data_IF_045217683568
#
_entry.id   IF_045217683568
#
_cell.length_a   1.000
_cell.length_b   1.000
_cell.length_c   1.000
_cell.angle_alpha   90.00
_cell.angle_beta   90.00
_cell.angle_gamma   90.00
#
_symmetry.space_group_name_H-M   'P 1'
#
loop_
_entity.id
_entity.type
_entity.pdbx_description
1 polymer ?
#
# COMPACT_ATOMS: atom_id res chain seq x y z
N UNK A 1 -3.60 25.40 2.29
CA UNK A 1 -4.15 24.03 3.36
C UNK A 1 -2.74 23.31 3.28
N UNK A 2 -2.75 22.97 4.86
CA UNK A 2 -2.00 22.96 5.15
C UNK A 2 -1.44 20.80 4.41
N UNK A 3 -0.87 20.81 4.31
CA UNK A 3 -0.05 19.48 3.58
C UNK A 3 0.28 19.16 4.90
N UNK A 4 -0.63 17.76 4.66
CA UNK A 4 0.54 16.62 5.82
C UNK A 4 1.50 16.91 5.55
N UNK A 5 2.45 17.04 6.92
CA UNK A 5 3.58 16.55 7.39
C UNK A 5 3.91 15.07 6.84
N UNK A 6 4.32 14.61 5.67
CA UNK A 6 4.63 13.41 5.00
C UNK A 6 6.17 13.05 5.16
N UNK A 7 6.92 13.96 5.71
CA UNK A 7 8.45 14.37 5.29
C UNK A 7 9.25 13.02 6.14
N UNK A 8 10.00 11.97 5.58
CA UNK A 8 10.74 10.54 5.24
C UNK A 8 9.77 9.68 5.67
N UNK A 9 8.18 9.77 5.50
CA UNK A 9 7.65 8.59 5.47
C UNK A 9 8.06 7.70 4.19
N UNK A 10 8.40 6.73 4.64
CA UNK A 10 8.17 5.23 3.71
C UNK A 10 7.29 4.71 2.85
N UNK A 11 7.04 5.03 1.20
CA UNK A 11 6.03 4.55 0.27
C UNK A 11 6.68 3.31 -0.39
N UNK A 12 5.96 2.25 -0.54
CA UNK A 12 6.38 1.24 -1.67
C UNK A 12 5.28 1.51 -2.47
N UNK A 13 5.40 1.68 -3.68
CA UNK A 13 4.39 1.37 -4.86
C UNK A 13 5.02 -0.04 -5.78
N UNK A 14 4.09 -0.62 -5.98
CA UNK A 14 4.30 -2.11 -6.54
C UNK A 14 3.32 -1.95 -7.62
N UNK A 15 3.84 -1.43 -9.10
CA UNK A 15 3.45 -1.41 -10.60
C UNK A 15 3.48 -1.88 -11.20
N UNK A 16 3.59 -2.79 -12.42
CA UNK A 16 4.23 -3.25 -13.26
C UNK A 16 4.31 -2.26 -14.68
N UNK A 17 3.71 -1.14 -14.52
CA UNK A 17 3.52 -0.03 -16.04
C UNK A 17 4.54 1.30 -14.81
N UNK A 18 5.76 1.62 -16.07
CA UNK A 18 6.80 2.52 -15.72
C UNK A 18 5.92 3.81 -15.25
N UNK A 19 4.87 4.08 -16.53
CA UNK A 19 4.44 4.98 -16.57
C UNK A 19 3.34 5.61 -15.11
N UNK A 20 2.87 4.55 -14.39
CA UNK A 20 2.19 4.15 -13.01
C UNK A 20 3.14 4.89 -12.02
N UNK A 21 4.02 4.02 -12.04
CA UNK A 21 4.82 4.44 -10.90
C UNK A 21 6.06 5.33 -11.04
N UNK A 22 6.03 6.08 -12.28
CA UNK A 22 6.57 7.31 -12.38
C UNK A 22 5.70 8.51 -11.79
N UNK A 23 4.30 8.62 -12.18
CA UNK A 23 3.45 9.51 -11.50
C UNK A 23 3.47 9.14 -10.19
N UNK A 24 3.43 8.02 -9.52
CA UNK A 24 3.23 7.93 -8.15
C UNK A 24 4.57 8.46 -7.59
N UNK A 25 5.52 8.17 -8.41
CA UNK A 25 7.02 8.46 -7.08
C UNK A 25 6.99 9.81 -7.50
N UNK A 26 6.75 10.82 -8.56
CA UNK A 26 6.40 12.68 -8.66
C UNK A 26 5.43 12.94 -7.76
N UNK A 27 4.30 12.53 -7.19
CA UNK A 27 3.38 12.95 -6.64
C UNK A 27 3.93 12.52 -5.18
N UNK A 28 4.28 11.89 -4.75
CA UNK A 28 4.87 11.32 -3.29
C UNK A 28 5.89 12.13 -2.74
N UNK A 29 7.06 12.58 -3.74
CA UNK A 29 7.88 13.03 -3.14
C UNK A 29 7.70 14.16 -3.43
N UNK A 30 6.83 14.56 -4.06
CA UNK A 30 6.57 16.38 -3.99
C UNK A 30 5.82 16.56 -2.83
N UNK A 31 5.48 15.48 -2.02
CA UNK A 31 5.11 15.37 -0.96
C UNK A 31 6.29 15.48 0.42
N UNK A 32 6.83 14.99 0.26
CA UNK A 32 8.15 14.96 0.80
C UNK A 32 8.75 13.49 1.52
N UNK A 33 7.90 12.44 0.73
CA UNK A 33 7.84 10.99 0.89
C UNK A 33 8.67 10.54 0.51
N UNK A 34 9.65 9.52 1.12
CA UNK A 34 10.81 8.14 0.63
C UNK A 34 10.12 7.72 -0.19
N UNK A 35 10.39 7.24 -1.47
CA UNK A 35 9.51 6.39 -2.29
C UNK A 35 10.31 5.11 -2.73
N UNK A 36 9.97 4.35 -2.55
CA UNK A 36 10.13 2.67 -3.00
C UNK A 36 9.58 2.09 -4.15
N UNK A 37 10.20 1.99 -5.12
CA UNK A 37 9.42 1.41 -6.54
C UNK A 37 9.55 -0.36 -6.61
N UNK A 38 8.47 -0.78 -6.92
CA UNK A 38 8.91 -1.87 -7.06
C UNK A 38 8.20 -2.59 -8.85
N UNK A 39 8.58 -3.22 -9.53
CA UNK A 39 8.41 -3.69 -10.89
C UNK A 39 7.11 -5.02 -10.56
N UNK A 40 7.39 -5.38 -9.81
CA UNK A 40 6.54 -6.99 -9.72
C UNK A 40 6.39 -7.47 -7.92
N UNK A 41 5.61 -8.22 -7.71
CA UNK A 41 5.24 -8.64 -6.30
C UNK A 41 6.89 -9.26 -5.76
N UNK A 42 7.52 -10.28 -6.64
CA UNK A 42 8.88 -10.46 -6.20
C UNK A 42 9.82 -9.56 -6.19
N UNK A 43 9.72 -8.23 -6.71
CA UNK A 43 10.95 -7.47 -6.31
C UNK A 43 10.16 -7.12 -4.87
N UNK A 44 9.23 -6.67 -5.00
CA UNK A 44 8.42 -5.92 -3.60
C UNK A 44 9.08 -6.86 -2.56
N UNK A 45 8.45 -7.72 -2.89
CA UNK A 45 8.65 -9.29 -1.80
C UNK A 45 10.42 -8.80 -0.92
N UNK A 46 11.37 -8.96 -2.02
CA UNK A 46 12.65 -8.75 -1.81
C UNK A 46 13.23 -7.27 -1.23
N UNK A 47 12.46 -6.09 -1.71
CA UNK A 47 12.47 -4.66 -1.14
C UNK A 47 11.71 -4.86 0.16
N UNK A 48 10.75 -5.08 0.60
CA UNK A 48 10.28 -5.09 2.21
C UNK A 48 10.86 -5.29 2.69
N UNK A 49 11.86 -6.44 2.89
CA UNK A 49 12.10 -7.09 3.99
C UNK A 49 13.87 -6.25 4.38
N UNK A 50 14.14 -5.47 3.01
CA UNK A 50 15.60 -4.93 3.52
C UNK A 50 14.74 -3.24 3.91
N UNK A 51 13.79 -2.80 3.23
CA UNK A 51 13.31 -1.48 3.70
C UNK A 51 12.58 -0.82 4.30
N UNK A 52 11.99 -1.61 4.96
CA UNK A 52 10.47 -1.33 5.54
C UNK A 52 9.56 -0.16 5.34
N UNK A 53 8.90 -0.38 4.45
CA UNK A 53 7.68 0.71 3.92
C UNK A 53 6.82 0.88 4.95
N UNK A 54 6.10 2.23 5.38
CA UNK A 54 5.76 2.47 6.35
C UNK A 54 3.67 2.18 5.66
N UNK A 55 3.74 2.22 4.48
CA UNK A 55 2.56 1.73 3.72
C UNK A 55 2.96 1.45 2.45
N UNK A 56 1.91 0.61 1.72
CA UNK A 56 2.56 0.00 0.47
C UNK A 56 0.66 0.22 -0.43
N UNK A 57 1.29 -0.02 -1.63
CA UNK A 57 0.26 0.44 -2.67
C UNK A 57 0.48 -0.49 -3.88
N UNK A 58 -0.12 -1.25 -3.83
CA UNK A 58 -0.05 -2.26 -5.27
C UNK A 58 -1.35 -2.87 -6.12
N UNK A 59 -0.90 -3.08 -7.83
CA UNK A 59 -1.96 -2.89 -8.16
C UNK A 59 -1.66 -4.15 -8.40
N UNK A 60 -3.31 -4.32 -9.18
CA UNK A 60 -3.88 -6.03 -8.96
C UNK A 60 -3.14 -6.73 -10.17
N UNK A 61 -3.38 -6.10 -11.46
CA UNK A 61 -3.11 -6.34 -12.83
C UNK A 61 -1.88 -6.82 -13.17
N UNK A 62 -1.05 -7.38 -12.22
CA UNK A 62 0.40 -7.73 -12.36
C UNK A 62 0.86 -9.34 -12.82
N UNK A 63 1.81 -9.36 -14.03
CA UNK A 63 2.11 -10.57 -14.32
C UNK A 63 2.84 -11.44 -13.31
N UNK A 64 2.55 -13.51 -13.20
CA UNK A 64 3.00 -13.79 -12.45
C UNK A 64 2.22 -13.84 -11.08
N UNK A 65 2.53 -12.57 -10.45
CA UNK A 65 2.18 -12.38 -8.82
C UNK A 65 1.34 -10.96 -8.95
N UNK A 66 -0.25 -11.55 -8.96
CA UNK A 66 -0.77 -10.16 -8.74
C UNK A 66 -0.95 -9.43 -7.80
N UNK A 67 -1.86 -8.30 -7.42
CA UNK A 67 -1.14 -7.46 -6.33
C UNK A 67 -2.48 -8.38 -5.26
N UNK A 68 -3.19 -9.24 -5.46
CA UNK A 68 -3.85 -9.93 -4.41
C UNK A 68 -3.30 -10.61 -3.65
N UNK A 69 -2.10 -11.74 -4.11
CA UNK A 69 -1.17 -12.95 -4.40
C UNK A 69 0.23 -12.00 -3.69
N UNK A 70 0.26 -10.76 -3.70
CA UNK A 70 1.36 -9.98 -3.31
C UNK A 70 0.81 -9.55 -1.97
N UNK A 71 -0.22 -9.21 -1.28
CA UNK A 71 -0.49 -8.68 -0.41
C UNK A 71 -1.24 -9.42 0.72
N UNK A 72 -0.88 -11.04 0.23
CA UNK A 72 -1.49 -12.23 0.76
C UNK A 72 -0.09 -12.59 1.76
N UNK A 73 1.09 -12.53 0.88
CA UNK A 73 2.57 -12.82 0.73
C UNK A 73 3.13 -11.99 2.14
N UNK A 74 2.60 -10.38 1.84
CA UNK A 74 3.42 -9.76 2.89
C UNK A 74 2.14 -9.80 3.58
N UNK A 75 1.03 -9.89 4.08
CA UNK A 75 0.63 -10.14 5.38
C UNK A 75 0.85 -10.79 6.02
N UNK A 76 1.53 -12.53 5.67
CA UNK A 76 1.31 -13.68 5.77
C UNK A 76 2.82 -13.40 6.91
N UNK A 77 3.51 -12.30 6.93
CA UNK A 77 5.17 -12.53 6.97
C UNK A 77 4.66 -11.64 8.68
N UNK A 78 5.17 -11.83 9.94
CA UNK A 78 4.83 -11.71 11.06
C UNK A 78 5.33 -9.80 11.24
N UNK A 79 6.35 -9.81 10.29
CA UNK A 79 7.15 -8.36 10.70
C UNK A 79 6.52 -7.30 9.73
N UNK A 80 5.54 -7.70 8.85
CA UNK A 80 5.09 -6.65 7.92
C UNK A 80 3.39 -7.18 8.12
N UNK A 81 2.84 -7.87 8.78
CA UNK A 81 1.33 -8.15 8.87
C UNK A 81 0.53 -6.67 9.08
N UNK A 82 0.99 -5.70 10.07
CA UNK A 82 0.43 -4.77 10.50
C UNK A 82 0.67 -3.63 9.03
N UNK A 83 1.46 -3.45 8.58
CA UNK A 83 2.02 -2.60 7.71
C UNK A 83 0.20 -2.48 7.08
N UNK A 84 0.04 -1.22 6.15
CA UNK A 84 -0.89 -0.96 5.46
C UNK A 84 -0.81 -1.41 3.84
N UNK A 85 -1.53 -2.34 3.60
CA UNK A 85 -1.54 -2.22 1.90
C UNK A 85 -3.27 -1.69 1.42
N UNK A 86 -2.67 -0.53 0.27
CA UNK A 86 -3.66 0.04 -0.40
C UNK A 86 -3.68 -0.68 -1.65
N UNK A 87 -4.96 -1.60 -2.62
CA UNK A 87 -4.91 -2.17 -3.81
C UNK A 87 -5.04 -0.78 -4.88
N UNK A 88 -4.85 -0.77 -5.81
CA UNK A 88 -4.63 0.42 -7.15
C UNK A 88 -5.33 -0.71 -8.35
N UNK A 89 -6.34 -0.64 -8.25
CA UNK A 89 -7.03 -1.18 -9.48
C UNK A 89 -7.73 -0.53 -10.56
N UNK A 90 -7.60 -0.90 -11.64
CA UNK A 90 -8.92 0.18 -12.65
C UNK A 90 -10.17 -0.36 -13.07
N UNK A 91 -10.89 -1.31 -12.05
CA UNK A 91 -11.74 -1.49 -11.95
C UNK A 91 -12.28 -1.18 -10.45
N UNK A 92 -13.63 -0.38 -11.07
CA UNK A 92 -13.89 -0.47 -9.14
C UNK A 92 -15.37 -0.90 -9.24
N UNK A 93 -15.43 -2.55 -8.23
CA UNK A 93 -16.40 -3.57 -8.57
C UNK A 93 -16.30 -3.99 -7.07
N UNK A 94 -17.47 -4.55 -6.82
CA UNK A 94 -17.75 -4.62 -5.25
C UNK A 94 -16.91 -6.38 -4.98
N UNK A 95 -16.61 -7.19 -6.29
CA UNK A 95 -15.91 -8.32 -6.07
C UNK A 95 -14.95 -8.01 -5.92
N UNK A 96 -13.88 -7.21 -6.60
CA UNK A 96 -12.91 -6.65 -6.52
C UNK A 96 -12.32 -6.32 -5.11
N UNK A 97 -13.15 -5.55 -4.48
CA UNK A 97 -13.16 -5.19 -2.74
C UNK A 97 -12.84 -6.19 -1.98
N UNK A 98 -14.30 -7.16 -2.06
CA UNK A 98 -13.98 -8.08 -1.40
C UNK A 98 -12.97 -9.30 -1.43
N UNK A 99 -11.97 -9.43 -2.50
CA UNK A 99 -11.43 -10.29 -2.82
C UNK A 99 -9.96 -9.45 -2.14
N UNK A 100 -9.85 -8.12 -2.21
CA UNK A 100 -8.82 -7.39 -1.44
C UNK A 100 -8.45 -7.46 -0.25
N UNK A 101 -10.11 -7.13 0.64
CA UNK A 101 -10.14 -7.62 1.70
C UNK A 101 -9.41 -8.99 2.48
N UNK A 102 -10.00 -9.88 1.85
CA UNK A 102 -10.30 -11.76 1.83
C UNK A 102 -8.32 -11.65 1.96
N UNK A 103 -7.48 -10.90 1.00
CA UNK A 103 -6.09 -11.06 1.08
C UNK A 103 -5.73 -10.45 1.99
N UNK A 104 -6.51 -9.19 2.72
CA UNK A 104 -5.75 -8.91 3.66
C UNK A 104 -5.33 -7.43 3.38
N UNK A 105 -6.21 -6.96 2.20
CA UNK A 105 -5.73 -5.26 2.02
C UNK A 105 -6.21 -4.56 2.95
N UNK A 106 -5.72 -3.10 3.23
CA UNK A 106 -6.69 -2.43 4.26
C UNK A 106 -7.59 -1.11 3.53
N UNK A 107 -7.16 -0.88 2.12
CA UNK A 107 -8.07 -0.47 1.02
C UNK A 107 -7.94 -0.48 -0.67
N UNK A 108 -9.00 0.10 -0.94
CA UNK A 108 -8.36 0.26 -2.70
C UNK A 108 -8.84 1.39 -3.05
N UNK A 109 -8.12 1.49 -4.23
CA UNK A 109 -8.24 2.42 -4.78
C UNK A 109 -8.51 2.66 -6.20
N UNK A 110 -8.72 3.24 -7.03
CA UNK A 110 -9.49 3.04 -8.09
C UNK A 110 -8.52 4.30 -9.24
N UNK A 111 -7.91 3.37 -10.18
CA UNK A 111 -7.13 4.49 -10.73
C UNK A 111 -7.65 4.70 -12.29
N UNK A 112 -7.69 6.55 -12.36
CA UNK A 112 -6.24 6.85 -12.18
C UNK A 112 -6.47 7.30 -10.75
N UNK A 113 -5.64 7.51 -9.86
CA UNK A 113 -5.33 8.10 -8.74
C UNK A 113 -4.94 9.81 -8.94
N UNK A 114 -4.82 10.66 -8.25
CA UNK A 114 -4.58 11.84 -8.17
C UNK A 114 -3.75 11.92 -6.96
N UNK A 115 -2.78 13.47 -6.56
CA UNK A 115 -1.99 12.90 -5.66
C UNK A 115 -2.86 13.07 -4.56
N UNK A 116 -3.77 14.03 -4.38
CA UNK A 116 -4.66 14.27 -2.96
C UNK A 116 -5.00 12.43 -2.64
N UNK A 117 -5.23 11.87 -3.76
CA UNK A 117 -6.00 10.59 -3.70
C UNK A 117 -5.04 9.99 -2.60
N UNK A 118 -3.82 10.01 -3.33
CA UNK A 118 -2.37 9.29 -2.37
C UNK A 118 -2.08 9.69 -1.05
N UNK A 119 -1.79 10.85 -1.00
CA UNK A 119 -2.06 11.71 -0.03
C UNK A 119 -3.00 11.18 1.27
N UNK A 120 -4.18 11.41 1.06
CA UNK A 120 -5.21 11.05 1.63
C UNK A 120 -5.29 9.92 2.38
N UNK A 121 -4.82 8.68 1.43
CA UNK A 121 -4.60 7.23 2.07
C UNK A 121 -3.81 7.35 2.78
N UNK A 122 -2.71 7.86 2.27
CA UNK A 122 -1.38 7.83 3.59
C UNK A 122 -1.77 8.02 4.98
N UNK A 123 -2.14 9.64 4.97
CA UNK A 123 -2.59 9.93 6.13
C UNK A 123 -3.72 8.98 6.76
N UNK A 124 -4.41 8.68 6.66
CA UNK A 124 -5.90 7.74 7.37
C UNK A 124 -5.50 6.72 7.57
N UNK A 125 -4.62 5.50 6.95
CA UNK A 125 -3.95 4.61 7.23
C UNK A 125 -2.15 4.58 7.84
N UNK A 126 -1.63 5.57 7.99
CA UNK A 126 -0.67 5.83 8.94
C UNK A 126 -0.63 6.82 10.02
N UNK A 127 -1.83 6.87 10.14
CA UNK A 127 -2.32 7.39 10.80
C UNK A 127 -2.16 6.82 13.02
N UNK A 128 -1.89 7.63 13.80
CA UNK A 128 -1.46 6.67 15.04
C UNK A 128 -3.04 6.09 15.64
N UNK A 129 -3.66 6.65 15.33
CA UNK A 129 -5.26 6.11 15.62
C UNK A 129 -5.58 5.21 15.11
N UNK A 130 -5.36 5.03 13.99
CA UNK A 130 -5.95 3.61 12.88
C UNK A 130 -4.57 2.29 13.45
N UNK A 131 -3.19 3.12 13.44
CA UNK A 131 -2.43 1.86 13.59
C UNK A 131 -2.59 1.40 14.92
N UNK A 132 -2.84 1.75 16.23
CA UNK A 132 -3.74 1.59 17.61
C UNK A 132 -4.99 0.91 17.30
N UNK A 133 -5.58 0.95 16.58
CA UNK A 133 -6.86 0.02 16.49
C UNK A 133 -6.87 -1.45 16.12
N UNK A 134 -5.99 -1.00 14.69
CA UNK A 134 -5.40 -2.08 14.25
C UNK A 134 -4.37 -3.31 15.17
N UNK A 135 -3.70 -2.42 16.01
CA UNK A 135 -2.80 -3.62 16.84
C UNK A 135 -3.73 -3.82 17.92
N UNK A 136 -4.62 -3.35 18.34
CA UNK A 136 -5.76 -3.97 19.38
C UNK A 136 -6.31 -4.62 18.59
N UNK A 137 -6.79 -5.05 17.55
CA UNK A 137 -7.72 -5.81 16.84
C UNK A 137 -6.79 -7.27 16.97
N UNK A 138 -5.37 -6.98 16.80
CA UNK A 138 -4.87 -7.94 16.32
C UNK A 138 -4.38 -8.79 17.76
N UNK A 139 -3.57 -8.08 18.95
CA UNK A 139 -3.93 -8.20 20.29
C UNK A 139 -5.24 -9.28 20.70
N UNK A 140 -6.37 -8.78 20.50
CA UNK A 140 -7.49 -9.52 20.68
C UNK A 140 -7.30 -10.99 20.08
N UNK A 141 -7.02 -11.30 18.62
CA UNK A 141 -7.38 -11.50 17.67
C UNK A 141 -6.62 -13.14 18.35
N UNK A 142 -5.76 -12.61 19.02
CA UNK A 142 -4.52 -13.77 19.03
C UNK A 142 -4.65 -14.32 20.34
N UNK A 143 -5.55 -14.04 21.22
CA UNK A 143 -5.69 -14.67 22.56
C UNK A 143 -6.73 -15.50 22.44
#
# INVERSE_FOLDING_TARGET
MAQANLAGTKVMVIDDSNTIRRSAEIFLKSAGCEVILAEDGFDALSKIADQHPQIIFVDIMMPRLDGYQTCALIKRNARFKSTPVIMLSSKDGLFDRARGRMAGSDEYLTKPFTQDTLIDAINAYTSEAYLNNKKNAADVASE
#
